data_IF_153368464344
#
_entry.id   IF_153368464344
#
_cell.length_a   1.000
_cell.length_b   1.000
_cell.length_c   1.000
_cell.angle_alpha   90.00
_cell.angle_beta   90.00
_cell.angle_gamma   90.00
#
_symmetry.space_group_name_H-M   'P 1'
#
loop_
_entity.id
_entity.type
_entity.pdbx_description
1 polymer ?
#
# COMPACT_ATOMS: atom_id res chain seq x y z
N UNK A 1 15.71 29.55 29.46
CA UNK A 1 14.94 28.81 29.73
C UNK A 1 15.41 27.70 29.73
N UNK A 2 15.24 26.52 30.46
CA UNK A 2 15.67 25.14 30.25
C UNK A 2 14.65 24.51 29.05
N UNK A 3 15.36 23.99 27.71
CA UNK A 3 14.52 23.35 26.64
C UNK A 3 14.57 22.15 26.69
N UNK A 4 13.47 21.69 27.31
CA UNK A 4 13.20 19.94 27.25
C UNK A 4 12.17 19.54 26.83
N UNK A 5 11.64 18.09 27.60
CA UNK A 5 10.62 17.34 27.76
C UNK A 5 9.33 17.85 28.10
N UNK A 6 8.28 17.96 26.96
CA UNK A 6 6.96 19.06 27.35
C UNK A 6 7.43 20.23 26.81
N UNK A 7 8.33 21.09 26.10
CA UNK A 7 8.17 22.06 25.47
C UNK A 7 7.83 21.96 24.14
N UNK A 8 6.96 22.71 23.31
CA UNK A 8 6.66 22.59 22.28
C UNK A 8 8.42 22.68 21.12
N UNK A 9 8.59 22.28 20.42
CA UNK A 9 10.41 22.89 19.67
C UNK A 9 9.49 23.02 18.14
N UNK A 10 9.59 24.32 17.83
CA UNK A 10 9.63 24.33 16.20
C UNK A 10 10.13 23.82 15.53
N UNK A 11 10.15 23.54 13.95
CA UNK A 11 10.62 22.65 13.13
C UNK A 11 11.60 24.19 12.33
N UNK A 12 12.32 24.05 12.30
CA UNK A 12 13.50 25.12 11.57
C UNK A 12 12.71 25.39 10.17
N UNK A 13 12.29 24.43 9.32
CA UNK A 13 11.82 24.80 8.04
C UNK A 13 10.33 25.52 8.15
N UNK A 14 9.56 25.35 9.49
CA UNK A 14 8.08 26.10 9.35
C UNK A 14 8.09 27.57 8.77
N UNK A 15 9.13 28.34 9.31
CA UNK A 15 8.89 29.92 8.19
C UNK A 15 9.10 29.74 6.99
N UNK A 16 10.05 29.35 6.24
CA UNK A 16 10.30 28.85 4.86
C UNK A 16 8.81 28.04 4.43
N UNK A 17 7.95 27.35 5.52
CA UNK A 17 6.96 26.53 4.32
C UNK A 17 5.33 27.25 4.72
N UNK A 18 5.37 28.17 5.79
CA UNK A 18 4.73 29.64 6.29
C UNK A 18 4.79 30.61 5.29
N UNK A 19 5.78 30.98 4.48
CA UNK A 19 5.72 32.13 3.39
C UNK A 19 6.21 31.88 1.87
N UNK A 20 5.79 30.64 1.85
CA UNK A 20 5.76 29.46 0.43
C UNK A 20 6.96 29.87 -0.24
N UNK A 21 8.30 29.40 0.31
CA UNK A 21 9.58 29.08 0.22
C UNK A 21 9.41 27.53 -0.26
N UNK A 22 8.50 26.70 0.15
CA UNK A 22 8.63 25.12 -0.04
C UNK A 22 8.72 24.80 -1.80
N UNK A 23 9.40 23.46 -1.46
CA UNK A 23 10.12 23.52 -2.97
C UNK A 23 9.72 22.21 -3.10
N UNK A 24 8.63 21.55 -3.53
CA UNK A 24 8.01 19.96 -3.98
C UNK A 24 8.20 20.08 -5.57
N UNK A 25 7.48 18.40 -5.32
CA UNK A 25 8.25 17.92 -7.07
C UNK A 25 7.49 18.59 -7.86
N UNK A 26 5.93 19.00 -7.85
CA UNK A 26 5.62 19.76 -8.30
C UNK A 26 5.92 21.60 -9.03
N UNK A 27 6.56 21.94 -8.06
CA UNK A 27 7.10 23.19 -7.87
C UNK A 27 8.49 23.41 -9.07
N UNK A 28 8.85 22.09 -9.61
CA UNK A 28 10.43 21.57 -10.30
C UNK A 28 9.71 22.09 -11.72
N UNK A 29 10.00 23.31 -12.49
CA UNK A 29 9.56 23.56 -14.40
C UNK A 29 11.29 23.45 -14.55
N UNK A 30 11.41 23.18 -15.57
CA UNK A 30 12.62 23.23 -16.55
C UNK A 30 12.13 23.75 -17.81
N UNK A 31 13.19 24.66 -18.57
CA UNK A 31 12.75 24.86 -20.08
C UNK A 31 12.71 23.88 -20.97
N UNK A 32 11.79 24.74 -21.68
CA UNK A 32 11.32 23.60 -22.62
C UNK A 32 10.23 21.82 -22.41
N UNK A 33 9.89 21.74 -21.12
CA UNK A 33 9.10 20.73 -20.67
C UNK A 33 8.41 20.54 -21.22
N UNK A 34 8.02 19.27 -21.58
CA UNK A 34 6.55 18.57 -21.85
C UNK A 34 5.90 18.18 -20.43
N UNK A 35 4.40 17.56 -21.11
CA UNK A 35 3.90 17.32 -19.71
C UNK A 35 3.12 16.07 -19.95
N UNK A 36 3.10 14.78 -19.29
CA UNK A 36 2.54 13.56 -19.12
C UNK A 36 1.44 13.44 -19.16
N UNK A 37 0.29 12.70 -19.19
CA UNK A 37 -0.84 12.26 -18.51
C UNK A 37 -0.40 10.71 -18.91
N UNK A 38 -1.75 9.87 -17.49
CA UNK A 38 -1.27 8.14 -17.67
C UNK A 38 -2.49 7.95 -18.25
N UNK A 39 -2.91 7.35 -18.73
CA UNK A 39 -3.90 6.48 -19.25
C UNK A 39 -4.17 5.26 -18.70
N UNK A 40 -5.54 5.11 -17.29
CA UNK A 40 -5.62 4.49 -16.37
C UNK A 40 -6.38 3.26 -16.70
N UNK A 41 -6.85 2.37 -16.49
CA UNK A 41 -7.84 0.92 -16.52
C UNK A 41 -8.77 1.49 -15.70
N UNK A 42 -9.93 1.16 -16.50
CA UNK A 42 -11.26 1.75 -15.57
C UNK A 42 -11.35 0.14 -14.99
N UNK A 43 -11.36 -1.19 -15.11
CA UNK A 43 -11.16 -2.56 -14.57
C UNK A 43 -10.64 -3.04 -13.85
N UNK A 44 -11.22 -4.06 -12.99
CA UNK A 44 -10.08 -4.42 -11.88
C UNK A 44 -9.49 -5.43 -12.78
N UNK A 45 -9.97 -6.56 -13.47
CA UNK A 45 -9.19 -7.27 -14.31
C UNK A 45 -9.91 -7.45 -15.55
N UNK A 46 -8.78 -6.93 -16.76
CA UNK A 46 -9.18 -7.31 -18.08
C UNK A 46 -8.11 -8.03 -19.35
N UNK A 47 -8.16 -8.19 -19.94
CA UNK A 47 -7.20 -8.57 -21.10
C UNK A 47 -7.41 -7.19 -22.41
N UNK A 48 -6.13 -7.01 -22.46
CA UNK A 48 -6.13 -5.58 -23.41
C UNK A 48 -6.05 -6.25 -24.59
N UNK A 49 -7.13 -6.09 -25.74
CA UNK A 49 -7.12 -6.63 -26.98
C UNK A 49 -6.29 -5.54 -27.87
N UNK A 50 -6.75 -4.33 -27.80
CA UNK A 50 -5.61 -3.70 -28.20
C UNK A 50 -5.56 -1.89 -27.76
N UNK A 51 -4.66 -1.36 -28.00
CA UNK A 51 -4.69 0.26 -27.78
C UNK A 51 -4.04 0.90 -29.22
N UNK A 52 -5.35 1.77 -29.48
CA UNK A 52 -4.72 2.67 -30.28
C UNK A 52 -4.59 4.05 -30.31
N UNK A 53 -3.57 4.01 -30.19
CA UNK A 53 -3.03 5.77 -30.07
C UNK A 53 -2.86 6.57 -30.81
N UNK A 54 -3.20 6.25 -32.05
CA UNK A 54 -3.10 7.10 -33.51
C UNK A 54 -3.85 8.38 -33.51
N UNK A 55 -4.96 8.53 -32.87
CA UNK A 55 -5.99 9.46 -32.85
C UNK A 55 -4.94 10.16 -31.68
N UNK A 56 -4.92 9.72 -30.60
CA UNK A 56 -3.57 10.32 -29.63
C UNK A 56 -2.49 11.27 -30.15
N UNK A 57 -1.64 10.17 -30.98
CA UNK A 57 -0.58 11.10 -31.31
C UNK A 57 -0.81 11.73 -32.46
N UNK A 58 -1.69 11.62 -32.96
CA UNK A 58 -2.35 12.71 -34.59
C UNK A 58 -2.59 14.40 -34.12
N UNK A 59 -3.16 13.80 -32.82
CA UNK A 59 -3.20 15.67 -32.22
C UNK A 59 -2.68 17.07 -31.72
N UNK A 60 -3.06 17.78 -31.59
CA UNK A 60 -2.30 18.93 -31.97
C UNK A 60 -1.22 19.34 -30.65
N UNK A 61 -0.16 19.05 -30.97
CA UNK A 61 0.64 19.46 -29.57
C UNK A 61 1.28 18.17 -28.82
N UNK A 62 1.07 16.96 -29.42
CA UNK A 62 1.28 15.72 -28.93
C UNK A 62 2.53 15.06 -29.56
N UNK A 63 3.58 14.84 -29.05
CA UNK A 63 4.89 14.43 -28.94
C UNK A 63 5.07 13.19 -28.69
N UNK A 64 4.69 12.21 -27.99
CA UNK A 64 4.37 10.81 -27.79
C UNK A 64 2.94 10.05 -27.34
N UNK A 65 2.27 9.32 -27.51
CA UNK A 65 1.37 8.47 -27.50
C UNK A 65 1.99 6.82 -26.83
N UNK A 66 2.55 6.49 -25.93
CA UNK A 66 3.17 5.19 -25.14
C UNK A 66 2.37 4.65 -24.47
N UNK A 67 2.49 3.02 -25.12
CA UNK A 67 1.89 2.50 -24.41
C UNK A 67 2.86 0.76 -23.66
N UNK A 68 2.38 -0.03 -23.15
CA UNK A 68 3.09 -1.38 -22.32
C UNK A 68 4.24 -2.02 -24.04
N UNK A 69 3.53 -1.86 -24.80
CA UNK A 69 4.24 -2.34 -26.17
C UNK A 69 5.43 -1.81 -26.52
N UNK A 70 5.04 -0.56 -26.44
CA UNK A 70 6.56 0.71 -26.84
C UNK A 70 7.45 0.41 -25.23
N UNK A 71 7.21 0.37 -24.27
CA UNK A 71 8.11 -0.18 -23.25
C UNK A 71 8.53 -1.52 -23.09
N UNK A 72 7.79 -2.22 -23.46
CA UNK A 72 8.52 -3.75 -24.12
C UNK A 72 9.74 -3.42 -24.77
N UNK A 73 8.91 -2.80 -26.32
CA UNK A 73 9.97 -2.71 -27.07
C UNK A 73 11.52 -2.12 -27.02
N UNK A 74 11.23 -1.46 -26.01
CA UNK A 74 12.44 -0.14 -25.17
C UNK A 74 13.19 -1.16 -24.68
N UNK A 75 12.51 -2.10 -24.02
CA UNK A 75 13.54 -3.58 -22.72
C UNK A 75 13.13 -2.36 -21.64
N UNK A 76 11.96 -2.13 -21.37
CA UNK A 76 11.93 -1.41 -19.70
C UNK A 76 11.41 -2.57 -19.06
N UNK A 77 11.44 -2.93 -17.83
CA UNK A 77 11.61 -3.71 -16.47
C UNK A 77 10.89 -3.77 -15.79
N UNK A 78 9.45 -4.85 -15.29
CA UNK A 78 9.23 -4.34 -14.35
C UNK A 78 9.89 -3.76 -13.21
N UNK A 79 9.17 -3.22 -11.90
CA UNK A 79 9.95 -2.79 -10.91
C UNK A 79 10.23 -3.65 -9.84
N UNK A 80 11.80 -3.73 -9.64
CA UNK A 80 12.06 -4.88 -9.06
C UNK A 80 11.68 -4.87 -7.35
N UNK A 81 11.00 -5.98 -7.09
CA UNK A 81 10.00 -6.16 -5.81
C UNK A 81 11.27 -7.08 -5.02
N UNK A 82 10.80 -6.30 -3.55
CA UNK A 82 11.82 -6.59 -2.53
C UNK A 82 10.92 -6.74 -1.38
N UNK A 83 9.87 -7.29 -1.69
CA UNK A 83 8.68 -7.24 -0.74
C UNK A 83 9.56 -8.05 0.73
N UNK A 84 10.63 -9.18 0.98
CA UNK A 84 10.58 -9.35 2.56
C UNK A 84 11.69 -8.83 3.35
N UNK A 85 11.23 -8.28 4.72
CA UNK A 85 11.55 -7.50 5.25
C UNK A 85 13.19 -7.94 5.71
N UNK A 86 14.43 -6.76 5.06
CA UNK A 86 15.91 -6.88 5.56
C UNK A 86 16.03 -6.81 6.76
N UNK A 87 15.46 -6.39 7.12
CA UNK A 87 16.25 -5.84 8.89
C UNK A 87 16.33 -7.13 9.62
N UNK A 88 17.41 -7.54 10.28
CA UNK A 88 17.85 -9.02 11.35
C UNK A 88 17.09 -8.49 12.32
N UNK A 89 16.18 -7.83 12.93
CA UNK A 89 16.01 -7.38 13.72
C UNK A 89 14.10 -8.11 13.72
N UNK A 90 13.89 -8.32 12.65
CA UNK A 90 12.60 -8.34 12.54
C UNK A 90 12.20 -10.28 12.49
N UNK A 91 11.28 -10.38 12.74
CA UNK A 91 10.85 -11.99 12.46
C UNK A 91 10.68 -12.29 10.92
N UNK A 92 11.59 -13.65 10.95
CA UNK A 92 11.90 -13.90 9.25
C UNK A 92 10.50 -14.62 8.81
N UNK A 93 9.86 -14.04 8.15
CA UNK A 93 8.93 -15.07 7.12
C UNK A 93 9.60 -16.19 6.59
N UNK A 94 8.98 -17.39 6.91
CA UNK A 94 9.53 -18.58 5.68
C UNK A 94 8.19 -19.55 5.80
N UNK A 95 8.07 -20.11 4.44
CA UNK A 95 7.19 -20.71 4.43
C UNK A 95 7.00 -22.17 4.70
N UNK A 96 6.27 -22.59 5.44
CA UNK A 96 5.57 -23.47 5.52
C UNK A 96 6.15 -25.03 5.26
N UNK A 97 5.85 -24.62 3.59
CA UNK A 97 6.64 -26.58 2.99
C UNK A 97 8.41 -26.04 2.64
N UNK A 98 8.59 -24.78 2.79
CA UNK A 98 10.22 -24.55 2.54
C UNK A 98 9.95 -24.20 0.83
N UNK A 99 8.86 -23.44 0.21
CA UNK A 99 9.05 -23.44 -0.91
C UNK A 99 9.53 -21.93 -1.38
N UNK A 100 9.58 -21.39 -2.31
CA UNK A 100 9.59 -20.19 -2.57
C UNK A 100 8.65 -19.37 -1.94
N UNK A 101 9.21 -18.10 -1.97
CA UNK A 101 7.90 -16.81 -2.19
C UNK A 101 7.43 -16.77 -3.57
N UNK A 102 6.19 -16.50 -3.87
CA UNK A 102 5.85 -16.21 -5.23
C UNK A 102 5.50 -14.08 -4.82
N UNK A 103 6.86 -13.91 -6.07
CA UNK A 103 7.13 -12.04 -6.44
C UNK A 103 5.68 -11.89 -7.06
N UNK A 104 4.92 -11.45 -7.38
CA UNK A 104 3.98 -10.92 -8.05
C UNK A 104 4.63 -9.80 -8.78
N UNK A 105 4.81 -9.43 -10.18
CA UNK A 105 5.85 -8.35 -10.68
C UNK A 105 4.61 -7.02 -10.46
N UNK A 106 5.51 -6.15 -10.30
CA UNK A 106 5.28 -4.21 -11.32
C UNK A 106 5.01 -3.83 -12.23
N UNK A 107 4.44 -4.39 -13.32
CA UNK A 107 4.76 -3.48 -14.24
C UNK A 107 4.41 -2.01 -14.60
N UNK A 108 5.71 -1.20 -15.23
CA UNK A 108 5.25 -0.17 -15.58
C UNK A 108 4.09 0.14 -16.21
N UNK A 109 3.92 -0.09 -17.36
CA UNK A 109 2.51 -0.04 -17.91
C UNK A 109 2.00 -1.60 -18.11
N UNK A 110 0.32 -1.86 -18.35
CA UNK A 110 0.01 -3.02 -18.21
C UNK A 110 0.19 -3.47 -19.77
N UNK A 111 0.68 -4.66 -20.00
CA UNK A 111 1.35 -5.53 -20.93
C UNK A 111 0.01 -6.56 -21.36
N UNK A 112 -0.81 -6.67 -21.93
CA UNK A 112 -1.59 -8.05 -22.54
C UNK A 112 -2.99 -7.51 -21.38
N UNK A 113 -2.90 -7.47 -19.96
CA UNK A 113 -3.66 -7.44 -19.23
C UNK A 113 -3.38 -6.47 -18.30
N UNK A 114 -5.03 -5.80 -17.89
CA UNK A 114 -5.27 -4.95 -16.58
C UNK A 114 -5.34 -5.78 -15.39
N UNK A 115 -4.56 -5.75 -14.20
CA UNK A 115 -4.89 -6.16 -12.74
C UNK A 115 -5.79 -5.52 -11.62
N UNK A 116 -6.18 -4.24 -11.63
CA UNK A 116 -6.80 -3.41 -10.78
C UNK A 116 -7.14 -2.42 -11.49
N UNK A 117 -8.26 -1.60 -11.10
CA UNK A 117 -9.04 -0.19 -11.59
C UNK A 117 -7.38 0.95 -11.09
N UNK A 118 -7.21 1.80 -11.74
CA UNK A 118 -5.94 2.36 -11.96
C UNK A 118 -4.69 2.60 -12.13
N UNK A 119 -4.67 1.03 -12.58
CA UNK A 119 -3.16 0.60 -13.23
C UNK A 119 -3.11 1.31 -14.18
N UNK A 120 -1.76 1.89 -14.73
CA UNK A 120 -1.45 3.04 -16.17
C UNK A 120 -1.45 1.77 -17.23
N UNK A 121 -1.94 2.14 -18.18
CA UNK A 121 -2.31 1.49 -19.75
C UNK A 121 -1.24 2.06 -20.89
N UNK A 122 -1.42 3.43 -20.58
CA UNK A 122 -0.83 4.10 -22.03
C UNK A 122 -0.62 5.80 -20.96
N UNK A 123 0.67 6.25 -21.89
CA UNK A 123 1.16 7.49 -21.65
C UNK A 123 1.09 8.61 -22.49
N UNK A 124 0.41 9.01 -22.59
CA UNK A 124 0.38 10.61 -23.41
C UNK A 124 1.51 11.76 -22.99
N UNK A 125 1.83 12.31 -23.85
CA UNK A 125 3.14 13.14 -23.90
C UNK A 125 2.95 14.63 -24.76
N UNK A 126 2.62 15.99 -24.53
CA UNK A 126 2.22 16.91 -25.16
C UNK A 126 2.79 17.97 -24.98
N UNK A 127 2.67 19.22 -25.30
CA UNK A 127 3.36 20.19 -25.37
C UNK A 127 2.72 21.11 -23.73
N UNK A 128 1.39 21.03 -23.78
CA UNK A 128 0.65 21.11 -22.54
C UNK A 128 0.44 20.04 -21.40
N UNK A 129 -0.53 20.20 -20.67
CA UNK A 129 -0.92 19.41 -19.97
C UNK A 129 -2.57 18.64 -20.50
N UNK A 130 -2.84 20.00 -20.64
CA UNK A 130 -3.98 19.70 -21.11
C UNK A 130 -3.97 19.20 -22.75
N UNK A 131 -3.43 19.38 -23.37
CA UNK A 131 -3.17 19.00 -24.84
C UNK A 131 -2.70 17.52 -24.65
N UNK A 132 -2.21 16.63 -23.39
CA UNK A 132 -1.78 15.38 -22.87
C UNK A 132 -3.57 14.96 -22.43
N UNK A 133 -3.83 15.71 -22.03
CA UNK A 133 -5.64 15.56 -21.07
C UNK A 133 -6.17 14.90 -22.42
N UNK A 134 -6.47 16.21 -23.50
CA UNK A 134 -7.41 16.06 -24.32
C UNK A 134 -7.22 14.79 -25.50
N UNK A 135 -5.85 14.84 -25.36
CA UNK A 135 -5.31 13.44 -26.63
C UNK A 135 -5.35 12.22 -25.69
N UNK A 136 -5.26 12.06 -24.67
CA UNK A 136 -5.81 10.81 -23.87
C UNK A 136 -6.78 10.21 -24.09
N UNK A 137 -7.78 11.54 -24.25
CA UNK A 137 -9.52 11.15 -24.09
C UNK A 137 -9.77 10.69 -25.50
N UNK A 138 -8.90 10.75 -26.92
CA UNK A 138 -9.04 10.06 -28.09
C UNK A 138 -8.44 8.81 -27.70
N UNK A 139 -7.01 8.27 -27.20
CA UNK A 139 -7.12 6.95 -27.22
C UNK A 139 -7.77 5.67 -26.75
N UNK A 140 -8.07 5.02 -27.44
CA UNK A 140 -9.04 4.06 -28.02
C UNK A 140 -8.29 2.77 -26.85
N UNK A 141 -8.71 2.44 -26.11
CA UNK A 141 -8.35 1.01 -25.56
C UNK A 141 -9.78 0.05 -25.35
N UNK A 142 -9.57 -1.21 -26.32
CA UNK A 142 -10.54 -2.73 -26.28
C UNK A 142 -10.09 -3.62 -24.98
N UNK A 143 -10.86 -3.63 -24.11
CA UNK A 143 -10.99 -4.41 -23.34
C UNK A 143 -11.64 -5.66 -22.86
N UNK A 144 -11.50 -6.70 -22.99
CA UNK A 144 -12.16 -7.68 -22.21
C UNK A 144 -12.53 -8.24 -20.81
N UNK A 145 -13.06 -7.46 -20.50
CA UNK A 145 -13.37 -7.92 -18.78
C UNK A 145 -12.92 -9.48 -18.35
N UNK A 146 -12.33 -9.62 -17.23
CA UNK A 146 -12.05 -11.40 -16.98
C UNK A 146 -12.62 -11.17 -15.28
N UNK A 147 -12.58 -12.75 -14.66
CA UNK A 147 -13.39 -12.68 -13.39
C UNK A 147 -11.97 -12.33 -12.76
N UNK A 148 -12.98 -11.46 -11.61
CA UNK A 148 -12.45 -10.71 -10.30
C UNK A 148 -11.85 -11.19 -8.99
N UNK A 149 -10.95 -11.39 -8.07
CA UNK A 149 -11.09 -11.77 -6.93
C UNK A 149 -10.38 -10.59 -6.42
N UNK A 150 -10.98 -10.00 -5.16
CA UNK A 150 -10.91 -8.77 -4.67
C UNK A 150 -10.99 -9.02 -3.12
N UNK A 151 -11.41 -9.87 -2.90
CA UNK A 151 -10.81 -10.23 -0.88
C UNK A 151 -10.11 -11.44 -0.99
N UNK A 152 -9.08 -11.40 0.14
CA UNK A 152 -8.15 -12.62 0.69
C UNK A 152 -8.59 -13.51 0.86
N UNK A 153 -9.93 -14.00 1.26
CA UNK A 153 -10.30 -15.11 1.17
C UNK A 153 -10.86 -15.88 0.30
N UNK A 154 -11.67 -14.85 -0.77
CA UNK A 154 -11.92 -15.58 -1.91
C UNK A 154 -10.63 -15.94 -2.90
N UNK A 155 -9.91 -15.26 -3.13
CA UNK A 155 -8.21 -15.63 -3.29
C UNK A 155 -7.75 -16.97 -2.92
N UNK A 156 -7.89 -17.06 -1.66
CA UNK A 156 -7.76 -18.40 -1.33
C UNK A 156 -8.74 -19.47 -1.01
N UNK A 157 -9.75 -19.51 -2.06
CA UNK A 157 -10.83 -20.42 -2.22
C UNK A 157 -10.09 -21.33 -3.70
N UNK A 158 -10.66 -22.30 -3.49
CA UNK A 158 -10.40 -23.71 -4.11
C UNK A 158 -10.66 -23.18 -5.56
N UNK A 159 -10.06 -23.11 -6.95
CA UNK A 159 -10.79 -23.05 -8.05
C UNK A 159 -10.92 -21.35 -8.65
N UNK A 160 -10.21 -20.24 -7.34
CA UNK A 160 -9.88 -18.78 -7.83
C UNK A 160 -9.32 -18.55 -8.88
N UNK A 161 -9.62 -17.14 -9.98
CA UNK A 161 -9.45 -16.32 -10.48
C UNK A 161 -7.91 -16.44 -10.42
N UNK A 162 -6.74 -17.12 -10.90
CA UNK A 162 -5.85 -16.71 -10.94
C UNK A 162 -5.18 -15.13 -11.17
N UNK A 163 -4.49 -14.02 -10.52
CA UNK A 163 -3.97 -13.30 -11.15
C UNK A 163 -2.70 -13.03 -11.86
N UNK A 164 -1.82 -14.19 -11.64
CA UNK A 164 -0.54 -14.53 -12.36
C UNK A 164 -0.92 -15.98 -13.22
N UNK A 165 -1.61 -15.94 -14.55
CA UNK A 165 -1.38 -17.61 -14.94
C UNK A 165 -0.26 -18.11 -14.51
N UNK A 166 0.88 -17.63 -14.40
CA UNK A 166 2.25 -18.71 -14.69
C UNK A 166 2.22 -18.67 -13.81
N UNK A 167 1.51 -19.03 -12.26
CA UNK A 167 1.63 -19.15 -11.07
C UNK A 167 0.18 -20.17 -10.91
N UNK A 168 0.25 -21.23 -10.06
CA UNK A 168 -0.76 -22.13 -9.42
C UNK A 168 -2.09 -21.26 -8.18
N UNK A 169 -0.95 -20.31 -7.81
CA UNK A 169 -1.95 -19.86 -6.56
C UNK A 169 -1.82 -18.20 -6.33
N UNK A 170 -2.65 -17.59 -6.08
CA UNK A 170 -2.83 -16.40 -5.50
C UNK A 170 -2.23 -16.25 -4.12
N UNK A 171 -1.76 -17.27 -3.59
CA UNK A 171 -0.81 -17.13 -2.28
C UNK A 171 0.67 -16.42 -2.19
N UNK A 172 0.97 -15.72 -2.10
CA UNK A 172 2.21 -15.26 -2.06
C UNK A 172 3.53 -15.61 -0.88
N UNK A 173 2.82 -15.94 0.58
CA UNK A 173 3.21 -16.37 1.28
C UNK A 173 2.29 -17.24 2.48
N UNK A 174 2.83 -18.10 3.07
CA UNK A 174 2.20 -18.81 3.94
C UNK A 174 2.97 -19.72 4.76
N UNK A 175 3.26 -18.58 5.91
CA UNK A 175 4.12 -18.44 6.27
C UNK A 175 3.51 -18.63 8.23
N UNK A 176 4.52 -18.99 9.18
CA UNK A 176 4.12 -19.72 10.63
C UNK A 176 5.36 -19.25 11.51
N UNK A 177 4.85 -18.81 12.71
CA UNK A 177 5.55 -18.38 14.00
C UNK A 177 5.26 -19.00 15.28
N UNK A 178 5.63 -19.25 16.11
CA UNK A 178 5.42 -19.79 17.34
C UNK A 178 5.69 -21.34 17.55
N UNK A 179 5.13 -21.84 18.62
CA UNK A 179 5.29 -23.33 19.51
C UNK A 179 3.74 -23.76 18.56
N UNK A 180 3.26 -24.17 17.73
CA UNK A 180 2.10 -25.03 17.38
C UNK A 180 1.41 -26.69 18.26
N UNK A 181 3.04 -26.86 18.54
CA UNK A 181 2.70 -28.10 19.38
C UNK A 181 1.82 -28.35 21.04
N UNK A 182 3.07 -27.20 21.82
CA UNK A 182 2.29 -26.32 22.70
C UNK A 182 1.19 -25.60 23.03
N UNK A 183 0.59 -24.72 22.01
CA UNK A 183 -0.49 -24.20 21.55
C UNK A 183 -1.32 -25.69 21.92
N UNK A 184 -1.57 -26.38 20.76
CA UNK A 184 -2.30 -27.47 20.60
C UNK A 184 -3.11 -28.02 21.84
N UNK A 185 -1.94 -28.13 22.42
CA UNK A 185 -2.12 -29.05 23.94
C UNK A 185 -2.31 -27.76 24.59
N UNK A 186 -2.25 -27.07 24.84
CA UNK A 186 -3.14 -25.57 26.02
C UNK A 186 -4.47 -25.64 25.24
N UNK A 187 -4.79 -25.55 24.13
CA UNK A 187 -6.31 -25.50 23.68
C UNK A 187 -7.03 -26.89 24.17
N UNK A 188 -6.52 -27.80 24.00
CA UNK A 188 -6.67 -29.17 24.45
C UNK A 188 -7.40 -29.40 25.76
N UNK A 189 -6.55 -28.65 26.28
CA UNK A 189 -6.80 -28.33 28.53
C UNK A 189 -7.48 -27.10 28.65
N UNK A 190 -8.24 -26.19 27.20
CA UNK A 190 -8.47 -25.06 28.06
C UNK A 190 -10.06 -25.68 28.54
N UNK A 191 -10.54 -24.67 29.62
CA UNK A 191 -12.16 -24.76 30.09
C UNK A 191 -13.27 -23.65 29.10
N UNK A 192 -12.19 -22.72 28.67
CA UNK A 192 -12.93 -21.82 27.97
C UNK A 192 -11.88 -21.02 26.76
N UNK A 193 -12.24 -21.56 25.40
CA UNK A 193 -11.82 -20.79 24.08
C UNK A 193 -13.01 -19.81 23.93
N UNK A 194 -12.21 -18.38 23.89
CA UNK A 194 -12.93 -17.30 22.94
C UNK A 194 -12.24 -17.67 21.18
N UNK A 195 -12.92 -16.58 20.02
CA UNK A 195 -12.92 -16.45 19.38
C UNK A 195 -13.13 -14.97 18.64
N UNK A 196 -11.85 -14.42 17.91
CA UNK A 196 -12.74 -13.40 17.46
C UNK A 196 -12.20 -13.46 15.83
N UNK A 197 -13.01 -12.65 14.92
CA UNK A 197 -12.89 -12.64 13.61
C UNK A 197 -12.96 -10.94 13.57
N UNK A 198 -11.69 -10.41 12.87
CA UNK A 198 -11.79 -9.30 12.54
C UNK A 198 -10.77 -8.81 11.46
N UNK A 199 -11.75 -7.39 10.78
CA UNK A 199 -10.67 -7.29 9.47
C UNK A 199 -10.35 -5.58 9.84
N UNK A 200 -9.00 -5.67 9.33
CA UNK A 200 -8.76 -4.03 9.50
C UNK A 200 -8.79 -3.50 7.30
N UNK A 201 -9.76 -2.65 7.71
CA UNK A 201 -10.11 -2.06 6.37
C UNK A 201 -8.70 -1.83 5.92
N UNK A 202 -9.24 -2.20 4.33
CA UNK A 202 -8.00 -1.46 3.33
C UNK A 202 -8.03 0.50 3.69
N UNK A 203 -6.95 1.13 3.70
CA UNK A 203 -6.81 2.62 3.86
C UNK A 203 -5.75 3.11 2.67
N UNK A 204 -6.03 4.75 1.56
CA UNK A 204 -4.84 5.21 1.04
C UNK A 204 -4.45 6.34 2.05
N UNK A 205 -3.46 6.47 2.00
CA UNK A 205 -2.76 7.59 2.82
C UNK A 205 -3.07 9.30 2.84
N UNK A 206 -3.62 9.25 1.14
CA UNK A 206 -3.97 10.49 0.95
C UNK A 206 -2.76 11.74 1.16
N UNK A 207 -1.73 12.26 0.99
CA UNK A 207 -0.98 13.27 1.23
C UNK A 207 -1.53 14.43 0.67
N UNK A 208 -1.12 15.37 1.66
CA UNK A 208 -1.55 16.59 0.75
C UNK A 208 -1.04 17.01 -0.67
N UNK A 209 0.37 16.66 -0.82
CA UNK A 209 0.75 16.88 -2.05
C UNK A 209 1.10 16.30 -2.82
N UNK A 210 0.15 15.49 -3.95
CA UNK A 210 -0.06 14.43 -4.67
C UNK A 210 1.52 13.93 -5.46
N UNK A 211 1.24 12.44 -6.11
CA UNK A 211 2.62 12.55 -6.82
C UNK A 211 2.84 13.19 -7.84
N UNK A 212 4.07 13.59 -7.73
CA UNK A 212 4.97 14.32 -8.71
C UNK A 212 6.38 13.89 -8.90
N UNK A 213 6.63 14.00 -10.34
CA UNK A 213 7.55 13.46 -11.30
C UNK A 213 8.11 14.57 -12.23
N UNK A 214 9.23 15.15 -12.52
CA UNK A 214 10.49 15.30 -13.81
C UNK A 214 10.92 14.92 -13.99
N UNK A 215 11.31 13.99 -15.11
CA UNK A 215 12.02 12.88 -15.34
C UNK A 215 12.92 13.81 -16.84
N UNK A 216 14.74 13.77 -17.17
CA UNK A 216 15.79 14.69 -17.92
C UNK A 216 16.16 13.41 -18.00
N UNK A 217 16.63 13.46 -19.27
CA UNK A 217 17.93 12.54 -19.78
C UNK A 217 18.75 13.56 -20.61
N UNK A 218 20.02 13.30 -20.36
CA UNK A 218 21.09 14.26 -20.85
C UNK A 218 22.10 13.22 -22.22
N UNK A 219 21.70 13.72 -23.27
CA UNK A 219 22.42 12.71 -24.21
C UNK A 219 23.87 13.14 -24.51
N UNK A 220 24.23 13.73 -24.10
CA UNK A 220 25.74 13.82 -23.68
C UNK A 220 26.38 13.17 -23.22
N UNK A 221 25.31 13.14 -21.67
CA UNK A 221 26.33 11.89 -20.84
C UNK A 221 25.61 10.64 -20.66
N UNK A 222 24.57 10.44 -20.96
CA UNK A 222 23.69 9.03 -21.62
C UNK A 222 23.38 9.43 -19.96
N UNK A 223 22.87 10.47 -18.87
CA UNK A 223 22.52 10.18 -18.14
C UNK A 223 20.98 10.73 -17.67
N UNK A 224 20.58 10.08 -16.46
CA UNK A 224 18.89 10.55 -16.10
C UNK A 224 19.30 11.00 -14.85
N UNK A 225 18.28 12.25 -15.15
CA UNK A 225 17.71 12.84 -13.78
C UNK A 225 16.35 12.83 -13.12
N UNK A 226 15.72 12.84 -12.74
CA UNK A 226 14.83 12.71 -12.10
C UNK A 226 14.58 12.79 -10.65
N UNK A 227 13.27 14.45 -10.87
CA UNK A 227 12.64 15.00 -9.49
C UNK A 227 11.50 14.23 -9.05
N UNK A 228 11.47 13.93 -7.89
CA UNK A 228 10.52 13.28 -7.32
C UNK A 228 9.54 13.46 -5.78
N UNK A 229 8.46 13.16 -5.30
CA UNK A 229 8.06 13.53 -4.22
C UNK A 229 7.97 12.15 -3.44
N UNK A 230 9.33 12.14 -3.23
CA UNK A 230 10.19 10.75 -2.87
C UNK A 230 10.37 10.82 -1.43
N UNK A 231 9.33 10.32 -0.16
CA UNK A 231 9.85 10.70 0.93
C UNK A 231 10.75 10.14 1.93
N UNK A 232 11.68 9.71 1.80
CA UNK A 232 12.79 9.31 1.92
C UNK A 232 13.72 8.16 1.30
N UNK A 233 13.44 7.23 0.00
CA UNK A 233 13.61 6.43 -0.48
C UNK A 233 14.24 6.89 -1.76
N UNK A 234 15.04 7.77 -1.78
CA UNK A 234 15.91 8.04 -3.10
C UNK A 234 16.90 7.17 -3.63
N UNK A 235 17.65 6.40 -2.63
CA UNK A 235 18.48 5.45 -2.71
C UNK A 235 17.85 4.02 -3.83
N UNK A 236 16.73 3.73 -3.05
CA UNK A 236 16.08 2.87 -3.53
C UNK A 236 15.53 3.01 -5.00
N UNK A 237 14.89 4.21 -4.89
CA UNK A 237 14.35 4.65 -6.11
C UNK A 237 14.86 5.01 -7.41
N UNK A 238 16.50 5.37 -6.89
CA UNK A 238 17.03 5.24 -7.88
C UNK A 238 17.76 4.02 -8.36
N UNK A 239 18.02 3.25 -7.89
CA UNK A 239 18.40 1.71 -8.49
C UNK A 239 16.81 0.85 -8.52
N UNK A 240 16.00 1.22 -8.10
CA UNK A 240 14.81 0.80 -9.17
C UNK A 240 14.31 1.23 -10.53
N UNK A 241 14.42 2.78 -10.30
CA UNK A 241 14.80 3.45 -11.86
C UNK A 241 15.72 2.61 -12.91
N UNK A 242 16.85 2.25 -12.65
CA UNK A 242 18.06 1.98 -12.71
C UNK A 242 17.76 0.88 -13.88
N UNK A 243 16.94 -0.06 -13.06
CA UNK A 243 16.43 -1.34 -13.33
C UNK A 243 15.80 -1.42 -14.20
N UNK A 244 14.64 -0.96 -14.20
CA UNK A 244 13.18 -0.55 -15.00
C UNK A 244 13.62 -0.20 -16.28
N UNK A 245 15.24 0.64 -16.40
CA UNK A 245 15.35 1.41 -17.91
C UNK A 245 16.30 0.40 -18.14
N UNK A 246 17.25 -0.69 -17.36
CA UNK A 246 18.05 -1.63 -17.53
C UNK A 246 19.01 -0.65 -17.93
N UNK A 247 19.46 -0.05 -17.23
CA UNK A 247 20.78 0.93 -17.23
C UNK A 247 21.52 1.11 -16.11
N UNK A 248 22.91 1.30 -15.63
CA UNK A 248 23.26 1.15 -14.08
C UNK A 248 22.99 1.94 -12.99
N UNK A 249 22.84 1.74 -11.84
CA UNK A 249 22.65 2.92 -11.25
C UNK A 249 23.35 4.11 -11.05
N UNK A 250 24.57 4.40 -11.54
CA UNK A 250 25.25 5.16 -12.03
C UNK A 250 25.09 6.66 -12.75
N UNK A 251 23.93 5.78 -13.82
CA UNK A 251 23.32 6.92 -14.81
C UNK A 251 22.12 7.56 -14.41
N UNK A 252 21.69 6.94 -13.12
CA UNK A 252 20.30 7.37 -12.55
C UNK A 252 20.70 8.35 -11.31
N UNK A 253 20.31 9.46 -11.09
CA UNK A 253 20.06 10.63 -10.35
C UNK A 253 18.43 10.87 -9.79
N UNK A 254 18.24 10.76 -8.40
CA UNK A 254 16.51 11.00 -8.37
C UNK A 254 17.21 12.24 -6.99
N UNK A 255 16.20 13.11 -7.51
CA UNK A 255 16.36 14.20 -6.03
C UNK A 255 14.96 14.56 -6.10
N UNK A 256 14.87 14.93 -4.44
CA UNK A 256 13.63 14.67 -3.73
C UNK A 256 14.09 16.46 -3.06
N UNK A 257 12.89 17.31 -2.83
CA UNK A 257 12.86 18.37 -2.28
C UNK A 257 12.11 18.51 -0.96
N UNK A 258 11.14 18.99 -0.96
CA UNK A 258 10.27 19.27 0.06
C UNK A 258 9.33 17.91 0.07
N UNK A 259 8.64 17.09 0.94
CA UNK A 259 7.46 16.28 0.92
C UNK A 259 6.21 16.63 1.02
N UNK A 260 5.24 16.76 0.61
CA UNK A 260 4.21 17.34 1.28
C UNK A 260 3.37 16.17 1.98
N UNK A 261 3.97 14.74 2.42
CA UNK A 261 3.49 14.16 3.27
C UNK A 261 4.00 12.43 2.53
N UNK A 262 4.42 11.21 3.80
CA UNK A 262 5.14 10.51 3.18
C UNK A 262 4.08 8.91 3.37
N UNK A 263 3.75 9.49 4.93
CA UNK A 263 3.24 8.16 5.63
C UNK A 263 3.28 6.75 5.61
N UNK A 264 4.77 6.53 4.50
CA UNK A 264 5.20 4.67 4.65
C UNK A 264 5.32 4.04 3.09
N UNK A 265 3.77 4.92 2.54
CA UNK A 265 3.36 4.54 0.99
C UNK A 265 4.76 4.84 -0.03
N UNK A 266 5.09 6.20 0.33
CA UNK A 266 6.24 7.01 -1.10
C UNK A 266 7.37 6.61 -0.81
N UNK A 267 7.66 5.14 0.03
CA UNK A 267 9.29 4.76 0.43
C UNK A 267 9.25 4.00 -1.05
N UNK A 268 8.65 3.23 -1.55
CA UNK A 268 8.16 2.32 -3.07
C UNK A 268 8.25 3.57 -3.78
N UNK A 269 9.08 2.86 -5.25
CA UNK A 269 9.05 3.55 -6.54
C UNK A 269 7.40 3.25 -6.90
N UNK A 270 7.07 4.79 -7.62
CA UNK A 270 5.58 4.45 -8.54
C UNK A 270 6.15 4.53 -10.17
N UNK A 271 5.04 3.95 -10.63
CA UNK A 271 5.86 3.79 -12.61
C UNK A 271 6.21 4.71 -12.74
N UNK A 272 4.85 6.10 -12.46
CA UNK A 272 5.57 7.33 -12.99
C UNK A 272 6.67 7.63 -12.94
N UNK A 273 7.68 7.32 -11.98
CA UNK A 273 8.76 7.81 -11.85
C UNK A 273 10.16 7.33 -12.81
N UNK A 274 9.98 6.02 -13.62
CA UNK A 274 10.59 5.91 -14.37
C UNK A 274 10.19 5.76 -15.89
N UNK A 275 8.65 6.33 -15.91
CA UNK A 275 8.18 6.36 -16.84
C UNK A 275 8.30 7.99 -17.78
N UNK A 276 8.45 8.96 -16.87
CA UNK A 276 8.68 10.46 -16.96
C UNK A 276 10.58 10.03 -17.68
N UNK A 277 11.14 9.40 -16.87
CA UNK A 277 12.68 9.19 -17.57
C UNK A 277 12.62 8.45 -18.74
N UNK A 278 11.96 7.90 -19.00
CA UNK A 278 11.66 7.45 -19.94
C UNK A 278 11.77 7.46 -21.14
N UNK A 279 10.21 8.85 -21.18
CA UNK A 279 9.70 9.46 -22.07
C UNK A 279 10.78 10.49 -22.25
N UNK A 280 11.36 11.28 -21.50
CA UNK A 280 12.23 12.05 -21.55
C UNK A 280 13.15 11.59 -22.70
N UNK A 281 14.27 10.85 -22.28
CA UNK A 281 14.77 9.77 -23.35
C UNK A 281 13.65 9.94 -24.68
N UNK A 282 12.45 9.42 -25.17
CA UNK A 282 12.20 9.72 -26.38
C UNK A 282 12.09 10.59 -27.32
N UNK A 283 11.61 11.95 -26.32
CA UNK A 283 11.62 12.70 -27.08
C UNK A 283 12.40 13.83 -27.26
N UNK A 284 13.54 13.64 -25.97
CA UNK A 284 14.67 14.48 -26.07
C UNK A 284 14.39 15.87 -25.57
N UNK A 285 13.58 16.20 -24.52
CA UNK A 285 13.04 17.10 -23.76
C UNK A 285 12.65 16.62 -22.01
N UNK A 286 13.09 17.59 -21.13
CA UNK A 286 12.05 17.03 -20.07
C UNK A 286 10.40 16.99 -19.83
N UNK A 287 10.64 15.47 -19.38
CA UNK A 287 9.16 15.24 -18.99
C UNK A 287 8.41 15.48 -17.81
N UNK A 288 7.61 16.44 -17.36
CA UNK A 288 6.61 16.54 -16.25
C UNK A 288 5.37 15.84 -16.24
N UNK A 289 5.03 14.97 -14.65
CA UNK A 289 3.74 14.58 -14.42
C UNK A 289 3.37 14.86 -13.03
N UNK A 290 2.04 14.96 -13.02
CA UNK A 290 1.23 15.62 -11.84
C UNK A 290 0.26 14.39 -11.50
N UNK A 291 -0.39 13.47 -10.52
CA UNK A 291 -0.98 12.91 -10.43
C UNK A 291 -2.27 13.68 -10.16
N UNK A 292 -3.46 13.41 -10.55
CA UNK A 292 -4.84 13.98 -10.36
C UNK A 292 -5.02 13.58 -8.89
N UNK A 293 -5.59 14.28 -8.11
CA UNK A 293 -6.34 13.71 -7.06
C UNK A 293 -7.25 12.54 -6.90
N UNK A 294 -7.97 12.51 -7.87
CA UNK A 294 -9.02 11.11 -8.25
C UNK A 294 -8.01 10.14 -8.44
N UNK A 295 -6.85 10.02 -8.87
CA UNK A 295 -5.81 8.69 -9.59
C UNK A 295 -5.19 8.39 -8.47
N UNK A 296 -4.70 9.39 -7.23
CA UNK A 296 -4.42 8.95 -6.68
C UNK A 296 -4.54 7.97 -5.70
N UNK A 297 -6.56 8.11 -5.48
CA UNK A 297 -6.90 7.49 -4.60
C UNK A 297 -7.07 5.68 -5.43
N UNK A 298 -6.69 5.71 -6.69
CA UNK A 298 -7.02 4.20 -7.74
C UNK A 298 -5.83 4.26 -7.38
N UNK A 299 -4.28 4.38 -7.73
CA UNK A 299 -3.12 4.26 -7.92
C UNK A 299 -2.04 4.39 -6.89
N UNK A 300 -2.35 5.49 -6.04
CA UNK A 300 -1.67 4.76 -4.91
C UNK A 300 -1.35 4.04 -3.98
N UNK A 301 -0.11 3.55 -3.35
CA UNK A 301 -0.27 2.26 -2.78
C UNK A 301 -1.02 2.20 -1.70
N UNK A 302 -1.97 1.28 -1.31
CA UNK A 302 -2.57 1.37 -0.53
C UNK A 302 -1.93 0.74 1.09
N UNK A 303 -2.60 0.67 1.89
CA UNK A 303 -1.65 0.45 3.58
C UNK A 303 -3.48 -0.56 4.06
N UNK A 304 -2.66 -1.50 5.40
CA UNK A 304 -3.87 -1.93 6.16
C UNK A 304 -3.80 -3.60 5.19
N UNK A 305 -5.83 -3.59 5.14
CA UNK A 305 -6.26 -4.81 4.80
C UNK A 305 -6.11 -6.39 5.14
N UNK A 306 -5.71 -6.15 6.12
CA UNK A 306 -5.88 -7.43 6.78
C UNK A 306 -7.14 -8.25 7.81
N UNK A 307 -6.86 -9.52 7.35
CA UNK A 307 -8.41 -10.10 8.33
C UNK A 307 -7.28 -11.36 9.60
N UNK A 308 -8.09 -11.45 10.64
CA UNK A 308 -7.17 -12.13 11.64
C UNK A 308 -8.64 -12.95 12.16
N UNK A 309 -8.52 -13.95 12.40
CA UNK A 309 -9.18 -15.28 13.06
C UNK A 309 -8.24 -15.31 14.20
N UNK A 310 -8.43 -14.65 15.46
CA UNK A 310 -7.91 -15.07 16.72
C UNK A 310 -8.84 -16.06 17.63
N UNK A 311 -7.65 -17.34 18.79
CA UNK A 311 -8.48 -18.06 18.85
C UNK A 311 -7.71 -17.62 20.85
N UNK A 312 -8.21 -17.19 21.67
CA UNK A 312 -7.28 -17.74 23.19
C UNK A 312 -8.19 -18.76 23.91
N UNK A 313 -7.15 -19.43 24.19
CA UNK A 313 -7.35 -20.25 25.30
C UNK A 313 -7.65 -19.88 26.94
N UNK A 314 -8.28 -20.40 27.71
CA UNK A 314 -8.34 -19.64 29.41
C UNK A 314 -8.77 -21.31 29.72
N UNK A 315 -7.62 -21.66 31.15
CA UNK A 315 -8.22 -22.04 32.46
C UNK A 315 -9.56 -22.08 32.70
N UNK A 316 -10.01 -22.46 33.69
CA UNK A 316 -11.30 -22.41 34.79
C UNK A 316 -11.32 -20.68 35.37
N UNK A 317 -10.11 -20.46 35.70
CA UNK A 317 -9.92 -19.43 36.74
C UNK A 317 -9.65 -18.22 35.69
N UNK A 318 -9.67 -18.29 34.46
CA UNK A 318 -9.65 -17.56 33.72
C UNK A 318 -8.41 -16.91 33.11
N UNK A 319 -7.12 -17.60 33.42
CA UNK A 319 -5.77 -17.26 33.01
C UNK A 319 -5.65 -18.02 31.95
N UNK A 320 -4.63 -17.27 30.87
CA UNK A 320 -4.23 -17.15 29.58
C UNK A 320 -3.33 -18.51 29.64
N UNK A 321 -3.60 -19.53 28.80
CA UNK A 321 -2.95 -20.82 28.38
C UNK A 321 -2.36 -20.76 26.84
N UNK A 322 -3.09 -20.34 25.55
CA UNK A 322 -2.17 -19.78 24.77
C UNK A 322 -3.14 -19.09 23.60
N UNK A 323 -2.26 -18.74 23.11
CA UNK A 323 -3.09 -18.01 21.71
C UNK A 323 -3.00 -18.36 20.36
N UNK A 324 -3.60 -18.93 19.58
CA UNK A 324 -3.21 -19.22 17.84
C UNK A 324 -3.89 -17.97 17.34
N UNK A 325 -3.26 -17.51 16.02
CA UNK A 325 -4.18 -16.58 15.16
C UNK A 325 -3.58 -16.87 13.87
N UNK A 326 -4.65 -16.58 12.86
CA UNK A 326 -4.11 -16.92 11.02
C UNK A 326 -4.73 -15.47 10.84
N UNK A 327 -3.28 -14.81 10.29
CA UNK A 327 -3.47 -13.25 9.80
C UNK A 327 -3.26 -13.32 7.91
N UNK A 328 -4.08 -12.93 7.46
CA UNK A 328 -4.70 -13.02 6.05
C UNK A 328 -4.46 -11.42 5.38
N UNK A 329 -3.07 -10.96 4.87
CA UNK A 329 -2.86 -9.57 4.61
C UNK A 329 -3.28 -9.70 2.58
N UNK A 330 -3.99 -9.08 2.32
CA UNK A 330 -4.01 -8.30 0.65
C UNK A 330 -3.02 -7.41 0.36
N UNK A 331 -2.09 -8.05 -0.61
CA UNK A 331 -1.39 -7.57 -1.54
C UNK A 331 -1.36 -6.70 -2.48
N UNK A 332 -2.62 -6.88 -2.97
CA UNK A 332 -3.57 -5.99 -4.27
C UNK A 332 -3.02 -6.49 -5.16
N UNK A 333 -2.61 -6.44 -6.34
CA UNK A 333 -2.15 -6.67 -7.61
C UNK A 333 -0.87 -7.47 -8.06
N UNK A 334 0.23 -6.40 -6.68
CA UNK A 334 1.71 -7.09 -6.67
C UNK A 334 2.47 -6.92 -5.41
N UNK A 335 3.18 -7.60 -5.23
CA UNK A 335 4.31 -7.86 -4.06
C UNK A 335 5.30 -6.78 -3.68
N UNK A 336 4.42 -5.69 -3.63
CA UNK A 336 5.23 -4.46 -2.77
C UNK A 336 5.86 -4.82 -1.49
N UNK A 337 5.25 -5.22 -0.79
CA UNK A 337 5.97 -5.13 0.73
C UNK A 337 5.37 -6.45 1.27
N UNK A 338 5.53 -7.02 2.63
CA UNK A 338 5.44 -7.94 3.17
C UNK A 338 5.30 -7.86 4.45
N UNK A 339 6.22 -6.84 4.40
CA UNK A 339 6.60 -5.59 5.98
C UNK A 339 4.98 -5.65 6.72
N UNK A 340 4.00 -5.33 6.46
CA UNK A 340 2.82 -5.48 7.31
C UNK A 340 2.33 -6.67 8.09
N UNK A 341 2.77 -7.83 7.17
CA UNK A 341 2.22 -8.90 7.31
C UNK A 341 3.09 -9.36 8.37
N UNK A 342 4.50 -9.46 8.14
CA UNK A 342 5.70 -9.78 9.11
C UNK A 342 5.98 -9.46 10.35
N UNK A 343 5.27 -7.63 10.38
CA UNK A 343 5.14 -6.96 11.92
C UNK A 343 3.78 -7.18 12.37
N UNK A 344 2.82 -7.79 11.33
CA UNK A 344 1.52 -8.26 11.93
C UNK A 344 1.80 -9.47 13.21
N UNK A 345 2.13 -10.66 12.49
CA UNK A 345 2.26 -11.46 13.05
C UNK A 345 3.60 -11.74 14.09
N UNK A 346 3.99 -10.83 14.02
CA UNK A 346 5.50 -11.00 15.47
C UNK A 346 4.81 -10.17 16.79
N UNK A 347 3.88 -9.41 16.72
CA UNK A 347 3.22 -8.91 18.02
C UNK A 347 1.63 -8.90 18.11
N UNK A 348 1.72 -10.30 17.92
CA UNK A 348 0.14 -10.65 18.25
C UNK A 348 0.05 -10.87 19.76
N UNK A 349 0.75 -11.29 19.92
CA UNK A 349 0.76 -11.30 21.48
C UNK A 349 0.46 -10.16 22.14
N UNK A 350 1.33 -9.17 21.88
CA UNK A 350 1.42 -7.53 22.43
C UNK A 350 2.26 -7.74 23.76
N UNK A 351 1.50 -7.72 24.89
CA UNK A 351 1.76 -6.98 26.29
C UNK A 351 1.65 -8.34 27.06
N UNK A 352 1.00 -9.04 26.90
CA UNK A 352 0.42 -10.05 27.53
C UNK A 352 1.06 -11.39 27.99
N UNK A 353 1.28 -11.64 28.91
CA UNK A 353 2.04 -12.40 29.17
C UNK A 353 0.84 -13.97 28.93
N UNK A 354 1.43 -14.36 28.27
CA UNK A 354 0.86 -15.71 27.20
C UNK A 354 1.81 -17.07 27.14
N UNK A 355 1.37 -18.28 27.41
CA UNK A 355 2.62 -19.28 28.17
C UNK A 355 2.73 -20.07 26.61
N UNK A 356 1.92 -20.16 25.68
CA UNK A 356 2.46 -20.17 24.18
C UNK A 356 1.63 -19.50 23.22
N UNK A 357 2.43 -19.44 21.74
CA UNK A 357 1.55 -19.02 20.81
C UNK A 357 1.75 -19.66 19.47
N UNK A 358 1.14 -19.41 19.11
CA UNK A 358 1.48 -19.88 17.53
C UNK A 358 0.52 -19.04 15.93
N UNK A 359 1.51 -18.63 15.66
CA UNK A 359 0.71 -17.78 14.28
C UNK A 359 0.97 -17.71 13.35
N UNK A 360 -0.18 -18.07 12.28
CA UNK A 360 -0.01 -18.30 10.39
C UNK A 360 -0.12 -17.10 9.92
N UNK A 361 0.79 -16.62 8.94
CA UNK A 361 0.55 -15.72 8.51
C UNK A 361 0.81 -15.83 7.06
N UNK A 362 -0.31 -15.30 6.01
CA UNK A 362 -0.78 -15.37 4.50
C UNK A 362 -0.62 -14.32 3.82
N UNK A 363 -0.01 -13.80 2.99
CA UNK A 363 -0.37 -12.43 2.17
C UNK A 363 -0.92 -13.07 0.78
N UNK A 364 -1.63 -12.58 0.02
CA UNK A 364 -2.56 -12.79 -1.42
C UNK A 364 -2.51 -11.86 -2.38
N UNK A 365 -2.48 -12.10 -3.34
CA UNK A 365 -2.84 -11.42 -4.39
C UNK A 365 -4.05 -11.18 -5.05
N UNK A 366 -4.60 -9.97 -5.15
CA UNK A 366 -6.07 -9.88 -5.67
C UNK A 366 -5.90 -8.50 -6.80
N UNK A 367 -7.10 -8.22 -7.39
CA UNK A 367 -7.47 -7.29 -7.98
C UNK A 367 -7.64 -5.80 -8.04
N UNK A 368 -6.49 -5.71 -7.04
CA UNK A 368 -6.39 -4.19 -6.56
C UNK A 368 -5.98 -3.67 -6.11
N UNK A 369 -5.70 -2.72 -5.84
CA UNK A 369 -3.83 -1.53 -5.72
C UNK A 369 -3.40 -2.23 -4.97
N UNK A 370 -2.22 -2.25 -5.17
CA UNK A 370 -1.17 -3.02 -4.41
C UNK A 370 -0.48 -2.04 -3.13
N UNK A 371 -0.44 -2.44 -2.23
CA UNK A 371 -0.71 -2.56 -0.51
C UNK A 371 0.82 -2.73 0.11
N UNK A 372 1.16 -1.92 0.37
CA UNK A 372 2.48 -1.25 1.08
C UNK A 372 2.12 -0.63 2.49
N UNK A 373 3.69 -0.91 3.50
CA UNK A 373 3.61 -0.50 4.54
C UNK A 373 3.11 1.43 4.55
N UNK A 374 1.98 0.85 5.55
CA UNK A 374 1.47 2.42 5.78
C UNK A 374 1.50 2.99 7.94
N UNK A 375 1.54 3.72 7.98
CA UNK A 375 2.22 4.18 9.15
C UNK A 375 1.88 3.20 10.30
N UNK A 376 2.88 3.15 11.17
CA UNK A 376 3.43 2.00 11.96
C UNK A 376 3.19 0.32 11.22
N UNK A 377 3.38 0.38 9.90
CA UNK A 377 3.77 -0.89 9.05
C UNK A 377 3.31 -2.18 9.66
N UNK A 378 2.01 -2.47 9.60
CA UNK A 378 1.57 -3.64 9.74
C UNK A 378 0.93 -3.68 11.98
N UNK A 379 1.74 -2.60 12.18
CA UNK A 379 1.27 -2.82 14.03
C UNK A 379 0.11 -2.47 14.24
N UNK A 380 -0.80 -2.21 13.44
CA UNK A 380 -2.29 -1.96 13.76
C UNK A 380 -2.59 -3.22 14.12
N UNK A 381 -2.34 -4.57 13.54
CA UNK A 381 -2.88 -5.94 13.37
C UNK A 381 -2.45 -6.03 14.82
N UNK A 382 -1.83 -5.66 16.06
CA UNK A 382 -1.96 -5.85 16.70
C UNK A 382 -3.81 -5.82 17.68
N UNK A 383 -4.31 -4.58 17.14
CA UNK A 383 -5.23 -4.58 17.74
C UNK A 383 -6.48 -5.96 17.87
N UNK A 384 -5.97 -6.66 16.96
CA UNK A 384 -6.93 -7.53 16.68
C UNK A 384 -6.85 -8.77 17.81
N UNK A 385 -5.35 -9.01 18.39
CA UNK A 385 -5.08 -9.78 19.71
C UNK A 385 -5.59 -9.15 20.85
N UNK A 386 -5.19 -7.65 21.40
CA UNK A 386 -5.59 -6.87 21.51
C UNK A 386 -7.19 -6.67 21.90
N UNK A 387 -7.98 -6.72 21.06
CA UNK A 387 -9.43 -7.06 21.14
C UNK A 387 -9.89 -8.04 21.58
N UNK A 388 -9.25 -9.21 21.02
CA UNK A 388 -9.18 -10.90 21.82
C UNK A 388 -9.06 -10.83 22.93
N UNK A 389 -8.38 -10.00 23.80
CA UNK A 389 -8.03 -9.93 25.25
C UNK A 389 -9.11 -9.46 25.73
N UNK A 390 -9.33 -8.04 25.39
CA UNK A 390 -10.49 -7.26 26.17
C UNK A 390 -11.59 -8.04 26.20
N UNK A 391 -12.26 -8.71 24.97
CA UNK A 391 -13.21 -9.47 24.49
C UNK A 391 -13.14 -10.25 25.97
N UNK A 392 -12.11 -10.89 25.91
CA UNK A 392 -11.94 -12.01 27.02
C UNK A 392 -12.57 -11.26 28.32
N UNK A 393 -12.00 -10.36 28.70
CA UNK A 393 -12.48 -9.78 29.87
C UNK A 393 -14.03 -9.53 29.80
N UNK A 394 -14.06 -9.07 28.58
CA UNK A 394 -16.12 -9.24 29.21
C UNK A 394 -16.64 -10.21 29.26
N UNK A 395 -16.53 -11.43 28.44
CA UNK A 395 -16.70 -12.59 28.64
C UNK A 395 -16.95 -13.16 29.86
N UNK A 396 -15.39 -12.92 31.29
CA UNK A 396 -15.35 -13.48 32.02
C UNK A 396 -15.96 -12.68 33.09
N UNK A 397 -16.46 -11.36 32.32
CA UNK A 397 -17.25 -10.49 33.66
C UNK A 397 -18.50 -10.94 33.17
N UNK A 398 -18.99 -11.95 32.49
CA UNK A 398 -20.52 -12.45 31.79
C UNK A 398 -20.41 -13.96 32.61
N UNK A 399 -19.35 -14.66 32.97
CA UNK A 399 -19.47 -16.15 33.45
C UNK A 399 -20.20 -15.35 35.26
N UNK A 400 -20.92 -16.13 36.12
CA UNK A 400 -21.39 -15.99 37.06
C UNK A 400 -20.02 -15.84 38.03
N UNK A 401 -20.61 -15.12 38.54
CA UNK A 401 -19.40 -14.79 39.58
C UNK A 401 -19.10 -16.06 41.00
N UNK A 402 -18.71 -16.59 40.98
CA UNK A 402 -18.68 -17.56 42.51
C UNK A 402 -18.52 -16.62 43.50
N UNK A 403 -19.01 -17.06 44.78
CA UNK A 403 -19.15 -15.78 45.51
C UNK A 403 -17.74 -15.60 46.26
N UNK A 404 -17.65 -14.41 46.91
CA UNK A 404 -16.23 -13.79 47.06
C UNK A 404 -16.22 -14.30 48.33
N UNK A 405 -14.75 -14.86 48.41
CA UNK A 405 -14.04 -15.25 49.91
C UNK A 405 -12.75 -13.99 49.80
N UNK A 406 -13.63 -13.93 50.85
CA UNK A 406 -12.91 -12.22 51.56
C UNK A 406 -12.19 -10.92 50.89
N UNK A 407 -12.64 -9.87 51.40
CA UNK A 407 -12.71 -8.60 50.91
C UNK A 407 -10.96 -7.35 51.05
N UNK A 408 -10.31 -7.81 50.05
CA UNK A 408 -9.47 -6.89 50.14
C UNK A 408 -9.09 -6.05 48.48
N UNK A 409 -9.62 -5.17 49.01
CA UNK A 409 -8.78 -3.90 48.07
C UNK A 409 -8.50 -3.67 46.78
N UNK A 410 -9.54 -3.36 46.03
CA UNK A 410 -9.31 -3.48 44.12
C UNK A 410 -9.76 -1.94 44.41
N UNK A 411 -8.73 -0.94 43.59
CA UNK A 411 -8.65 0.28 43.22
C UNK A 411 -9.63 -0.10 41.65
N UNK A 412 -10.32 0.16 41.27
CA UNK A 412 -10.92 0.09 39.95
C UNK A 412 -10.49 1.23 38.93
N UNK A 413 -9.37 1.29 38.14
CA UNK A 413 -9.36 2.29 37.15
C UNK A 413 -10.86 2.18 36.38
N UNK A 414 -12.06 3.18 36.43
CA UNK A 414 -12.52 3.37 35.43
C UNK A 414 -12.04 3.62 33.68
N UNK A 415 -12.00 2.43 33.05
CA UNK A 415 -12.24 2.88 31.68
C UNK A 415 -13.21 2.84 31.42
N UNK A 416 -13.32 4.38 30.60
CA UNK A 416 -14.92 4.70 30.37
C UNK A 416 -15.00 4.37 28.97
N UNK A 417 -16.25 3.51 29.01
CA UNK A 417 -16.71 2.86 27.64
C UNK A 417 -16.94 4.15 26.04
N UNK A 418 -16.58 3.79 25.08
CA UNK A 418 -16.75 4.92 23.76
C UNK A 418 -18.61 4.48 23.90
N UNK A 419 -19.12 5.66 23.83
CA UNK A 419 -20.47 5.86 23.55
C UNK A 419 -20.64 5.72 22.17
N UNK A 420 -21.57 5.11 21.80
CA UNK A 420 -21.85 4.39 20.14
C UNK A 420 -22.88 5.55 20.33
N UNK A 421 -22.18 6.96 19.90
CA UNK A 421 -23.00 7.85 19.31
C UNK A 421 -23.45 7.91 17.45
N UNK A 422 -24.36 7.35 17.03
CA UNK A 422 -24.67 7.02 15.91
C UNK A 422 -25.19 8.83 15.34
N UNK A 423 -24.35 9.24 14.55
CA UNK A 423 -24.28 10.18 13.78
C UNK A 423 -24.86 10.30 12.31
N UNK A 424 -26.46 10.57 13.18
CA UNK A 424 -27.43 10.44 12.24
C UNK A 424 -27.50 11.84 11.71
N UNK A 425 -26.81 12.33 10.70
CA UNK A 425 -26.45 13.44 10.11
C UNK A 425 -27.95 13.62 8.96
N UNK A 426 -28.79 14.36 9.69
CA UNK A 426 -30.02 15.45 8.92
C UNK A 426 -28.93 16.41 8.13
N UNK A 427 -29.08 16.65 7.17
CA UNK A 427 -28.51 17.42 6.31
C UNK A 427 -30.02 18.78 6.25
N UNK A 428 -30.36 19.30 6.92
CA UNK A 428 -31.18 20.33 6.61
C UNK A 428 -30.79 21.38 5.23
N UNK A 429 -31.37 21.14 4.57
CA UNK A 429 -31.11 21.84 3.50
C UNK A 429 -32.12 23.90 4.05
N UNK A 430 -31.62 24.57 4.25
CA UNK A 430 -31.90 25.99 4.06
C UNK A 430 -32.23 26.74 2.36
N UNK A 431 -33.19 26.78 2.28
CA UNK A 431 -33.21 27.55 0.51
C UNK A 431 -32.84 29.06 0.94
N UNK A 432 -33.04 29.59 -0.16
CA UNK A 432 -31.61 30.72 -0.95
C UNK A 432 -32.56 32.05 -0.37
N UNK A 433 -32.24 32.99 0.33
CA UNK A 433 -33.07 34.39 0.25
C UNK A 433 -33.21 34.53 -0.81
N UNK A 434 -34.52 35.16 -0.96
CA UNK A 434 -35.04 35.83 -2.00
C UNK A 434 -34.42 37.55 -2.27
N UNK A 435 -33.68 38.17 -3.41
CA UNK A 435 -34.09 39.58 -3.78
C UNK A 435 -33.78 40.99 -3.06
N UNK A 436 -32.82 41.64 -2.93
CA UNK A 436 -32.99 42.84 -3.53
C UNK A 436 -31.67 43.48 -3.77
#
# INVERSE_FOLDING_TARGET
MPQGIGKPVRRREDARFLTGEGNYADDMNLPGQAYAYMVRSPHAHARILSIDAGRAAGSPGVLAALTGNDAAQDGLQPIPQRPVPANPHEVPLKSRDGSPFLIAPHPVLALGKTRYVGEPVAMVVAETLWQAMDAAERLAVEYVPLPTVVRSADALAPGAPLLWEEHDTNCCVDSEIGDKAATELAFARAAHVVRLETTINRVTSVPMEPRAAVGVYDQTTARYTVFTSAGGGVVRQRDDIAAVLSVPAAAVRVVSGDVGGNFGIRNNTSPEFALVAWAARRIGRPVKWLCERRDAFASDFHGRELTSEAELALDKDGRFLALRAVNTSNLGASAISFVPLAKGIAVSSGVYDIPSSYMRGRAVVTNTSPTSAYRNAGRPTRLAAQATSAYSGQVLLRIPKFPPTSPETTRTAAVGTPSTAAMSSRCRTTPPPDEV
#
